data_IF_100115066303
#
_entry.id   IF_100115066303
#
_cell.length_a   1.000
_cell.length_b   1.000
_cell.length_c   1.000
_cell.angle_alpha   90.00
_cell.angle_beta   90.00
_cell.angle_gamma   90.00
#
_symmetry.space_group_name_H-M   'P 1'
#
loop_
_entity.id
_entity.type
_entity.pdbx_description
1 polymer ?
#
# COMPACT_ATOMS: atom_id res chain seq x y z
N UNK A 1 -11.32 18.39 2.99
CA UNK A 1 -11.22 17.29 1.93
C UNK A 1 -10.05 16.80 2.25
N UNK A 2 -10.01 15.16 1.95
CA UNK A 2 -9.21 14.90 1.70
C UNK A 2 -9.10 13.69 0.11
N UNK A 3 -7.21 13.47 0.23
CA UNK A 3 -6.98 12.45 -1.13
C UNK A 3 -6.38 11.30 -0.53
N UNK A 4 -6.64 10.13 -0.83
CA UNK A 4 -6.58 9.03 -0.11
C UNK A 4 -5.25 8.16 -1.65
N UNK A 5 -4.58 7.97 -1.32
CA UNK A 5 -3.36 6.90 -2.64
C UNK A 5 -3.58 5.66 -1.78
N UNK A 6 -3.24 4.81 -3.00
CA UNK A 6 -2.37 3.51 -2.72
C UNK A 6 -1.23 4.21 -2.95
N UNK A 7 -0.23 3.12 -2.52
CA UNK A 7 1.08 3.34 -2.58
C UNK A 7 1.93 2.29 -3.48
N UNK A 8 1.81 1.14 -3.25
CA UNK A 8 2.57 -0.15 -4.81
C UNK A 8 1.99 0.82 -5.99
N UNK A 9 2.66 1.13 -6.95
CA UNK A 9 2.52 1.54 -8.40
C UNK A 9 1.79 3.03 -8.31
N UNK A 10 1.42 3.69 -7.32
CA UNK A 10 0.64 4.70 -8.01
C UNK A 10 1.53 5.85 -6.83
N UNK A 11 2.00 5.74 -5.75
CA UNK A 11 2.87 6.91 -5.16
C UNK A 11 4.41 6.60 -5.06
N UNK A 12 4.65 5.04 -5.21
CA UNK A 12 6.29 4.63 -5.56
C UNK A 12 6.08 3.99 -7.14
N UNK A 13 6.73 4.03 -7.55
CA UNK A 13 6.78 3.17 -9.13
C UNK A 13 7.16 1.52 -9.10
N UNK A 14 7.22 0.87 -7.64
CA UNK A 14 7.38 -0.38 -7.55
C UNK A 14 6.42 -0.84 -6.79
N UNK A 15 6.26 -2.30 -6.55
CA UNK A 15 5.79 -3.27 -5.91
C UNK A 15 6.71 -4.25 -4.93
N UNK A 16 6.81 -3.37 -3.41
CA UNK A 16 7.37 -3.79 -2.78
C UNK A 16 7.45 -4.67 -2.16
N UNK A 17 6.53 -5.53 -2.69
CA UNK A 17 6.84 -7.10 -2.34
C UNK A 17 7.39 -7.99 -3.03
N UNK A 18 7.65 -7.34 -4.31
CA UNK A 18 8.51 -8.38 -5.25
C UNK A 18 10.28 -7.25 -4.96
N UNK A 19 10.15 -6.19 -4.55
CA UNK A 19 11.01 -6.22 -4.25
C UNK A 19 11.98 -6.39 -3.09
N UNK A 20 11.46 -7.36 -2.21
CA UNK A 20 11.50 -7.99 -0.91
C UNK A 20 11.82 -9.27 -1.59
N UNK A 21 10.79 -9.74 -2.54
CA UNK A 21 11.39 -11.11 -3.29
C UNK A 21 12.53 -11.25 -3.47
N UNK A 22 13.13 -10.57 -3.79
CA UNK A 22 14.44 -10.29 -5.07
C UNK A 22 15.57 -10.68 -3.39
N UNK A 23 15.41 -9.62 -2.29
CA UNK A 23 16.10 -9.78 -1.40
C UNK A 23 16.00 -11.10 -0.90
N UNK A 24 15.08 -12.13 -0.45
CA UNK A 24 14.98 -13.67 -0.17
C UNK A 24 15.31 -14.22 -0.93
N UNK A 25 15.53 -14.25 -2.28
CA UNK A 25 15.76 -14.90 -3.75
C UNK A 25 14.23 -15.93 -3.76
N UNK A 26 13.34 -15.06 -3.74
CA UNK A 26 12.18 -15.95 -3.74
C UNK A 26 11.35 -15.76 -5.41
N UNK A 27 12.00 -14.56 -6.04
CA UNK A 27 11.00 -13.91 -6.87
C UNK A 27 10.08 -15.05 -7.83
N UNK A 28 10.46 -16.20 -8.41
CA UNK A 28 9.74 -17.00 -9.09
C UNK A 28 8.48 -17.61 -8.44
N UNK A 29 9.07 -17.90 -7.26
CA UNK A 29 7.63 -18.38 -6.04
C UNK A 29 7.09 -17.27 -5.93
N UNK A 30 7.44 -15.75 -5.69
CA UNK A 30 6.43 -14.91 -5.09
C UNK A 30 5.35 -14.64 -6.50
N UNK A 31 5.89 -14.51 -7.85
CA UNK A 31 5.29 -14.12 -9.37
C UNK A 31 4.76 -15.49 -9.58
N UNK A 32 4.25 -16.52 -9.01
CA UNK A 32 3.57 -17.47 -9.32
C UNK A 32 2.21 -17.51 -8.26
N UNK A 33 2.42 -17.39 -7.13
CA UNK A 33 1.49 -16.80 -6.33
C UNK A 33 0.46 -16.13 -7.11
N UNK A 34 1.25 -14.31 -7.26
CA UNK A 34 0.40 -13.72 -7.35
C UNK A 34 -0.69 -14.13 -8.65
N UNK A 35 -0.03 -14.66 -9.67
CA UNK A 35 -0.19 -15.14 -11.23
C UNK A 35 -1.44 -15.90 -10.48
N UNK A 36 -1.46 -16.77 -9.97
CA UNK A 36 -2.46 -18.03 -9.48
C UNK A 36 -3.90 -16.62 -8.76
N UNK A 37 -3.32 -15.82 -8.07
CA UNK A 37 -4.72 -14.93 -7.58
C UNK A 37 -5.20 -13.83 -8.75
N UNK A 38 -4.40 -13.61 -9.71
CA UNK A 38 -5.08 -13.07 -10.90
C UNK A 38 -6.03 -14.31 -11.42
N UNK A 39 -5.62 -15.06 -11.67
CA UNK A 39 -6.47 -15.99 -12.52
C UNK A 39 -8.03 -16.18 -11.54
N UNK A 40 -7.88 -15.55 -10.03
CA UNK A 40 -9.23 -16.31 -9.05
C UNK A 40 -8.54 -17.71 -9.17
N UNK A 41 -8.06 -18.63 -8.87
CA UNK A 41 -7.41 -19.65 -7.90
C UNK A 41 -7.64 -19.54 -6.96
N UNK A 42 -7.14 -17.97 -6.43
CA UNK A 42 -6.87 -18.07 -4.43
C UNK A 42 -6.94 -16.44 -4.45
N UNK A 43 -8.04 -16.55 -3.51
CA UNK A 43 -8.26 -14.82 -2.99
C UNK A 43 -6.83 -14.08 -3.10
N UNK A 44 -7.10 -13.04 -2.65
CA UNK A 44 -6.27 -11.54 -1.90
C UNK A 44 -5.56 -12.11 -0.83
N UNK A 45 -6.15 -12.55 0.78
CA UNK A 45 -5.55 -12.35 1.54
C UNK A 45 -5.10 -13.87 1.90
N UNK A 46 -5.57 -15.00 1.04
CA UNK A 46 -4.47 -16.66 1.05
C UNK A 46 -3.16 -16.18 0.38
N UNK A 47 -3.30 -14.86 -0.94
CA UNK A 47 -2.09 -14.78 -2.13
C UNK A 47 -1.43 -13.70 -1.13
N UNK A 48 -1.87 -12.84 -0.66
CA UNK A 48 -1.10 -12.17 0.35
C UNK A 48 0.06 -13.22 1.50
N UNK A 49 -0.88 -14.01 1.79
CA UNK A 49 -0.53 -14.48 3.21
C UNK A 49 1.25 -15.54 2.66
N UNK A 50 0.52 -16.51 1.90
CA UNK A 50 1.66 -16.72 0.93
C UNK A 50 2.55 -16.27 0.41
N UNK A 51 2.55 -14.79 -0.06
CA UNK A 51 3.62 -14.15 -0.51
C UNK A 51 4.96 -13.54 0.49
N UNK A 52 4.18 -13.63 1.83
CA UNK A 52 4.30 -13.12 2.75
C UNK A 52 5.34 -14.06 3.55
N UNK A 53 4.46 -14.95 3.98
CA UNK A 53 5.49 -16.17 4.07
C UNK A 53 6.71 -16.95 3.79
N UNK A 54 7.02 -16.80 2.22
CA UNK A 54 8.03 -17.16 1.67
C UNK A 54 9.63 -15.60 1.93
N UNK A 55 9.12 -14.65 2.63
CA UNK A 55 10.49 -13.84 3.27
C UNK A 55 10.52 -14.51 4.51
N UNK A 56 9.68 -15.18 5.43
CA UNK A 56 10.43 -15.41 6.91
C UNK A 56 12.22 -15.76 6.39
N UNK A 57 12.82 -15.14 7.67
CA UNK A 57 14.16 -15.15 7.84
C UNK A 57 14.91 -13.89 7.05
N UNK A 58 13.91 -13.36 6.26
CA UNK A 58 15.18 -12.26 5.78
C UNK A 58 15.30 -11.06 6.61
N UNK A 59 16.35 -10.29 7.15
CA UNK A 59 16.91 -9.83 7.68
C UNK A 59 16.38 -8.24 7.73
N UNK A 60 16.33 -7.72 8.90
CA UNK A 60 15.70 -6.44 8.93
C UNK A 60 16.46 -5.36 7.86
N UNK A 61 17.67 -5.39 7.79
CA UNK A 61 18.85 -4.95 7.04
C UNK A 61 18.40 -4.50 5.29
N UNK A 62 17.57 -5.62 4.97
CA UNK A 62 16.74 -5.87 3.56
C UNK A 62 16.24 -5.16 3.12
N UNK A 63 15.33 -4.75 4.23
CA UNK A 63 14.22 -4.30 4.33
C UNK A 63 14.76 -2.50 3.97
N UNK A 64 15.43 -1.74 4.46
CA UNK A 64 16.21 -0.91 4.76
C UNK A 64 17.17 -0.56 3.32
N UNK A 65 17.55 -1.25 2.48
CA UNK A 65 18.38 -1.34 1.28
C UNK A 65 17.27 -1.13 0.55
N UNK A 66 16.05 -1.75 0.57
CA UNK A 66 14.60 -1.82 -0.34
C UNK A 66 14.07 -0.64 -0.17
N UNK A 67 14.31 -0.15 0.54
CA UNK A 67 13.74 1.21 1.06
C UNK A 67 14.89 2.67 0.72
N UNK A 68 15.46 2.57 0.40
CA UNK A 68 16.85 3.44 -0.05
C UNK A 68 16.49 3.18 -1.75
N UNK A 69 16.24 2.00 -2.67
CA UNK A 69 15.94 2.43 -3.54
C UNK A 69 15.06 2.44 -4.01
N UNK A 70 13.57 2.37 -3.53
CA UNK A 70 12.19 2.57 -3.97
C UNK A 70 12.02 4.49 -4.87
N UNK A 71 11.76 4.39 -5.97
CA UNK A 71 11.66 5.83 -6.48
C UNK A 71 9.94 5.88 -5.89
N UNK A 72 10.24 6.84 -5.22
CA UNK A 72 8.59 8.07 -5.58
C UNK A 72 8.07 8.04 -6.92
N UNK A 73 6.96 8.18 -7.30
CA UNK A 73 6.31 8.17 -8.50
C UNK A 73 6.42 9.75 -9.10
N UNK A 74 7.54 10.26 -10.50
CA UNK A 74 7.24 11.69 -10.76
C UNK A 74 6.08 12.21 -10.41
N UNK A 75 6.20 13.54 -9.80
CA UNK A 75 5.38 14.19 -10.04
C UNK A 75 4.56 14.48 -8.53
N UNK A 76 4.61 13.04 -7.58
CA UNK A 76 3.91 12.76 -6.70
C UNK A 76 3.94 13.81 -5.23
N UNK A 77 5.79 14.21 -5.40
CA UNK A 77 5.76 15.02 -3.98
C UNK A 77 5.35 16.39 -4.44
N UNK A 78 5.44 17.04 -5.50
CA UNK A 78 4.43 18.08 -6.18
C UNK A 78 3.01 18.47 -5.92
N UNK A 79 2.73 16.66 -5.92
CA UNK A 79 0.89 17.25 -6.07
C UNK A 79 0.99 16.73 -4.36
N UNK A 80 1.33 16.53 -3.44
CA UNK A 80 1.29 16.08 -1.80
C UNK A 80 1.45 17.82 -1.64
N UNK A 81 2.87 18.05 -2.02
CA UNK A 81 2.64 19.75 -1.35
C UNK A 81 1.90 20.34 -1.81
N UNK A 82 1.56 20.60 -2.93
CA UNK A 82 -0.12 21.37 -3.61
C UNK A 82 -0.58 20.83 -2.96
N UNK A 83 -1.46 19.77 -2.72
CA UNK A 83 -2.53 19.78 -1.87
C UNK A 83 -2.59 20.05 -0.21
N UNK A 84 -1.59 19.55 0.13
CA UNK A 84 -1.26 20.31 1.69
C UNK A 84 -1.54 22.07 1.87
N UNK A 85 -0.70 22.09 0.38
CA UNK A 85 -1.08 24.06 0.48
C UNK A 85 -2.39 24.50 0.39
N UNK A 86 -3.09 23.56 -0.57
CA UNK A 86 -4.69 23.93 -0.48
C UNK A 86 -5.43 23.39 0.96
N UNK A 87 -4.50 22.72 1.92
CA UNK A 87 -5.59 22.27 3.01
C UNK A 87 -6.34 21.02 3.12
N UNK A 88 -5.87 20.29 1.78
CA UNK A 88 -6.21 18.99 2.05
C UNK A 88 -5.70 17.96 3.06
N UNK A 89 -6.22 17.21 3.21
CA UNK A 89 -5.85 15.89 4.28
C UNK A 89 -5.37 15.12 3.29
N UNK A 90 -4.17 14.13 3.57
CA UNK A 90 -3.63 13.12 2.64
C UNK A 90 -3.64 12.14 3.32
N UNK A 91 -4.09 10.62 2.51
CA UNK A 91 -3.42 9.73 3.41
C UNK A 91 -2.75 8.15 2.04
N UNK A 92 -1.91 7.76 3.05
CA UNK A 92 -2.04 5.62 2.26
C UNK A 92 -2.62 5.14 2.75
N UNK A 93 -3.22 4.03 2.10
CA UNK A 93 -4.04 3.11 2.31
C UNK A 93 -3.95 2.41 1.28
N UNK A 94 -3.13 1.16 2.18
CA UNK A 94 -1.92 0.23 1.34
C UNK A 94 -2.17 -1.16 1.82
N UNK A 95 -2.14 -2.26 0.71
CA UNK A 95 -2.21 -3.38 0.82
C UNK A 95 -0.35 -4.11 1.03
N UNK A 96 0.31 -2.96 0.95
CA UNK A 96 1.53 -3.19 1.36
C UNK A 96 2.07 -3.52 2.70
N UNK A 97 3.08 -2.49 3.24
CA UNK A 97 4.12 -2.29 4.17
C UNK A 97 4.25 -1.07 4.82
N UNK A 98 3.55 -1.07 6.47
CA UNK A 98 3.86 -0.05 7.00
C UNK A 98 5.18 0.55 7.04
N UNK A 99 6.21 -0.34 7.44
CA UNK A 99 7.59 0.05 7.41
C UNK A 99 7.88 1.24 5.83
N UNK A 100 7.37 0.64 5.24
CA UNK A 100 7.09 1.83 3.45
C UNK A 100 6.11 3.11 3.46
N UNK A 101 5.24 2.80 4.19
CA UNK A 101 4.40 3.62 4.46
C UNK A 101 4.32 4.74 5.38
N UNK A 102 5.40 4.54 6.43
CA UNK A 102 5.80 5.37 7.37
C UNK A 102 7.02 5.64 6.76
N UNK A 103 7.91 5.27 6.06
CA UNK A 103 9.37 6.39 5.28
C UNK A 103 8.23 7.30 4.38
N UNK A 104 7.37 7.28 3.62
CA UNK A 104 6.70 8.14 2.61
C UNK A 104 5.92 9.15 3.24
N UNK A 105 5.14 8.37 4.60
CA UNK A 105 4.14 9.51 5.20
C UNK A 105 5.70 10.86 5.70
N UNK A 106 6.77 10.59 6.22
CA UNK A 106 7.99 11.23 6.90
C UNK A 106 8.57 11.99 5.66
N UNK A 107 8.73 11.37 4.47
CA UNK A 107 9.22 11.83 3.09
C UNK A 107 8.20 13.39 2.88
N UNK A 108 6.80 13.04 2.47
CA UNK A 108 5.89 13.07 1.65
C UNK A 108 4.97 14.44 2.82
N UNK A 109 5.32 14.19 3.98
CA UNK A 109 4.42 14.98 4.90
C UNK A 109 2.81 14.57 4.58
N UNK A 110 2.66 13.27 4.58
CA UNK A 110 1.20 12.05 4.66
C UNK A 110 0.50 12.52 6.00
N UNK A 111 -0.60 12.68 6.27
CA UNK A 111 -1.11 12.91 6.89
C UNK A 111 -1.73 11.58 7.89
N UNK A 112 -1.65 10.21 7.21
CA UNK A 112 -2.68 9.29 7.86
C UNK A 112 -1.70 8.09 6.99
N UNK A 113 -1.28 7.19 7.33
CA UNK A 113 -0.65 5.76 6.91
C UNK A 113 -1.58 4.54 7.61
N UNK A 114 -2.28 3.85 6.65
CA UNK A 114 -2.60 2.30 6.93
C UNK A 114 -2.22 1.45 5.88
N UNK A 115 -1.31 0.44 6.28
CA UNK A 115 -1.09 -0.76 5.41
C UNK A 115 -0.85 -2.08 6.36
N UNK A 116 -0.10 -3.18 5.61
CA UNK A 116 0.01 -4.30 6.38
C UNK A 116 1.36 -4.59 7.55
N UNK A 117 1.45 -4.43 8.66
CA UNK A 117 2.14 -4.45 9.47
C UNK A 117 3.36 -5.81 9.11
N UNK A 118 4.40 -5.76 8.66
CA UNK A 118 5.13 -7.24 8.80
C UNK A 118 5.92 -7.46 10.11
N UNK A 119 5.23 -8.64 10.54
CA UNK A 119 5.91 -8.98 11.85
C UNK A 119 7.42 -9.40 11.81
N UNK A 120 8.38 -8.91 12.85
CA UNK A 120 9.49 -8.97 12.72
C UNK A 120 10.23 -9.08 13.92
N UNK A 121 11.14 -10.32 14.32
CA UNK A 121 11.64 -10.71 15.67
C UNK A 121 13.05 -11.14 15.47
N UNK A 122 13.57 -10.50 16.29
CA UNK A 122 15.08 -11.32 16.66
C UNK A 122 15.78 -10.02 15.54
N UNK A 123 15.24 -9.28 14.54
CA UNK A 123 16.06 -8.44 13.74
C UNK A 123 15.99 -9.27 12.20
N UNK A 124 14.45 -10.04 12.07
CA UNK A 124 14.29 -10.75 10.95
C UNK A 124 12.84 -11.21 11.06
N UNK A 125 12.08 -10.81 9.96
CA UNK A 125 10.91 -11.29 9.35
C UNK A 125 10.29 -12.20 10.16
N UNK A 126 9.08 -12.54 10.12
CA UNK A 126 8.54 -13.85 10.68
C UNK A 126 8.07 -14.96 9.72
N UNK A 127 7.70 -14.20 8.33
CA UNK A 127 6.63 -14.72 7.45
C UNK A 127 5.47 -14.25 7.84
N UNK A 128 4.77 -13.48 8.74
CA UNK A 128 3.69 -12.92 9.15
C UNK A 128 3.16 -11.74 9.18
N UNK A 129 2.10 -11.37 9.16
CA UNK A 129 1.68 -10.20 9.16
C UNK A 129 0.81 -9.99 10.75
N UNK A 130 1.00 -8.88 11.67
CA UNK A 130 0.21 -8.46 13.00
C UNK A 130 -0.91 -7.84 12.38
N UNK A 131 -1.94 -8.69 13.03
CA UNK A 131 -3.45 -7.46 12.73
C UNK A 131 -3.87 -8.34 11.61
N UNK A 132 -5.14 -7.41 10.96
CA UNK A 132 -6.27 -7.81 10.18
C UNK A 132 -5.43 -7.19 8.63
N UNK A 133 -5.21 -7.81 7.40
CA UNK A 133 -5.11 -7.92 6.25
C UNK A 133 -5.95 -6.34 5.74
N UNK A 134 -5.09 -5.84 4.98
CA UNK A 134 -5.05 -4.76 4.53
C UNK A 134 -5.98 -5.28 3.08
N UNK A 135 -6.92 -5.89 2.23
CA UNK A 135 -7.64 -5.93 1.57
C UNK A 135 -8.65 -4.67 1.32
N UNK A 136 -8.96 -5.10 -0.19
CA UNK A 136 -9.97 -3.77 -0.74
C UNK A 136 -11.18 -3.50 0.16
N UNK A 137 -11.37 -4.21 0.67
CA UNK A 137 -13.13 -3.94 1.48
C UNK A 137 -12.03 -3.52 2.81
N UNK A 138 -11.04 -3.58 3.53
CA UNK A 138 -10.20 -2.85 4.85
C UNK A 138 -10.10 -1.52 3.76
N UNK A 139 -9.48 -1.34 2.86
CA UNK A 139 -9.30 0.30 2.26
C UNK A 139 -10.48 0.80 2.49
N UNK A 140 -11.38 0.63 1.88
CA UNK A 140 -12.97 1.14 2.27
C UNK A 140 -13.31 1.69 3.03
N UNK A 141 -13.67 0.46 4.15
CA UNK A 141 -13.35 1.17 5.82
C UNK A 141 -12.51 1.49 6.32
N UNK A 142 -11.47 1.96 6.35
CA UNK A 142 -10.35 2.80 6.51
C UNK A 142 -10.66 4.13 6.04
N UNK A 143 -10.92 4.24 4.78
CA UNK A 143 -11.33 5.75 4.56
C UNK A 143 -12.48 6.48 5.21
N UNK A 144 -13.58 5.30 5.37
CA UNK A 144 -15.00 5.77 5.98
C UNK A 144 -14.25 6.46 7.65
N UNK A 145 -13.27 5.63 8.33
CA UNK A 145 -13.16 5.86 9.54
C UNK A 145 -11.96 7.13 9.48
N UNK A 146 -11.22 7.36 8.74
CA UNK A 146 -10.71 8.41 8.73
C UNK A 146 -11.81 9.58 7.83
N UNK A 147 -12.61 9.99 7.23
CA UNK A 147 -13.89 10.95 6.82
C UNK A 147 -14.82 10.93 8.23
N UNK A 148 -15.14 10.05 8.79
CA UNK A 148 -15.57 10.04 10.03
C UNK A 148 -14.72 11.15 11.16
N UNK A 149 -13.67 10.84 11.52
CA UNK A 149 -12.28 11.91 12.17
C UNK A 149 -12.12 12.98 12.04
N UNK A 150 -12.61 12.97 10.85
CA UNK A 150 -11.92 14.41 9.97
C UNK A 150 -13.35 15.17 9.86
N UNK A 151 -14.17 14.72 10.39
CA UNK A 151 -15.71 15.13 9.92
C UNK A 151 -16.16 15.91 8.78
N UNK A 152 -15.94 15.09 7.82
CA UNK A 152 -16.51 15.80 6.40
C UNK A 152 -16.74 14.25 5.86
N UNK A 153 -17.80 14.64 4.42
CA UNK A 153 -18.82 13.56 3.59
C UNK A 153 -17.62 12.71 2.69
N UNK A 154 -17.75 11.65 2.13
CA UNK A 154 -17.37 10.98 1.14
C UNK A 154 -16.95 11.88 -0.32
N UNK A 155 -18.15 12.50 -0.55
CA UNK A 155 -18.32 13.00 -1.53
C UNK A 155 -16.79 14.41 -1.42
N UNK A 156 -16.49 14.37 -0.49
CA UNK A 156 -14.54 15.40 -0.16
C UNK A 156 -13.72 14.73 -0.45
N UNK A 157 -13.85 13.37 -0.63
CA UNK A 157 -12.60 12.91 -0.61
C UNK A 157 -12.08 11.94 -2.36
N UNK A 158 -11.00 12.26 -2.61
CA UNK A 158 -10.45 11.61 -4.24
C UNK A 158 -9.80 10.37 -3.77
N UNK A 159 -9.95 9.46 -4.10
CA UNK A 159 -8.80 8.12 -3.87
C UNK A 159 -7.97 7.67 -5.35
N UNK A 160 -7.45 7.66 -5.49
CA UNK A 160 -6.29 7.43 -6.11
C UNK A 160 -6.26 5.79 -6.09
N UNK A 161 -5.69 4.69 -6.88
CA UNK A 161 -5.19 3.46 -6.98
C UNK A 161 -4.84 2.75 -9.03
N UNK A 162 -4.27 1.77 -8.52
CA UNK A 162 -3.91 1.61 -9.71
C UNK A 162 -4.31 -0.26 -9.98
N UNK A 163 -4.91 -0.61 -9.03
CA UNK A 163 -5.08 -2.42 -9.22
C UNK A 163 -7.07 -2.56 -8.60
N UNK A 164 -6.98 -3.71 -9.05
CA UNK A 164 -8.47 -4.14 -8.51
C UNK A 164 -9.26 -3.55 -7.04
N UNK A 165 -8.04 -4.58 -6.21
CA UNK A 165 -7.58 -4.14 -4.48
C UNK A 165 -8.22 -2.61 -4.45
N UNK A 166 -8.29 -1.80 -4.96
CA UNK A 166 -8.14 -0.51 -4.95
C UNK A 166 -9.98 -0.37 -5.04
N UNK A 167 -10.52 -1.11 -5.91
CA UNK A 167 -11.55 -0.89 -6.32
C UNK A 167 -13.17 -0.08 -5.29
N UNK A 168 -13.13 -1.05 -4.06
CA UNK A 168 -13.70 -0.93 -3.27
C UNK A 168 -13.60 0.58 -2.50
N UNK A 169 -12.52 0.95 -2.42
CA UNK A 169 -12.18 2.61 -2.28
C UNK A 169 -12.72 3.78 -3.31
N UNK A 170 -11.92 3.68 -4.37
CA UNK A 170 -12.07 4.51 -5.86
C UNK A 170 -14.01 4.31 -5.79
N UNK A 171 -14.93 3.11 -5.19
CA UNK A 171 -16.07 3.10 -5.83
C UNK A 171 -16.92 4.06 -4.51
N UNK A 172 -16.83 4.06 -3.53
CA UNK A 172 -16.90 5.12 -2.13
C UNK A 172 -16.91 6.09 -2.66
N UNK A 173 -15.57 7.22 -2.95
CA UNK A 173 -15.05 8.52 -3.09
C UNK A 173 -15.85 8.85 -3.92
N UNK A 174 -15.75 10.64 -3.71
CA UNK A 174 -16.61 11.42 -4.15
C UNK A 174 -15.89 11.45 -5.49
N UNK A 175 -14.89 11.03 -6.08
CA UNK A 175 -13.77 11.11 -7.38
C UNK A 175 -12.64 9.79 -6.97
N UNK A 176 -13.21 8.75 -7.84
CA UNK A 176 -12.13 7.32 -8.01
C UNK A 176 -11.61 7.77 -9.21
N UNK A 177 -9.90 7.67 -9.29
CA UNK A 177 -9.22 8.21 -10.42
C UNK A 177 -8.37 6.49 -10.56
N UNK A 178 -8.41 5.95 -11.26
CA UNK A 178 -7.46 4.79 -11.96
C UNK A 178 -6.20 5.43 -12.56
N UNK A 179 -4.95 5.50 -12.26
CA UNK A 179 -3.80 5.77 -12.06
C UNK A 179 -3.12 4.75 -12.71
N UNK A 180 -3.08 5.14 -13.85
CA UNK A 180 -1.94 4.19 -14.47
C UNK A 180 -2.61 2.24 -14.21
N UNK A 181 -3.80 2.01 -14.47
CA UNK A 181 -4.53 0.96 -14.32
C UNK A 181 -3.89 -0.81 -14.62
N UNK A 182 -3.62 -1.21 -14.14
CA UNK A 182 -3.88 -2.72 -14.64
C UNK A 182 -4.93 -3.38 -15.07
N UNK A 183 -5.10 -3.81 -16.57
CA UNK A 183 -5.99 -4.51 -17.00
C UNK A 183 -6.62 -5.74 -16.06
#
# INVERSE_FOLDING_TARGET
RLVAFDMDSTLIESEVIDELAEEAGVVDQVAAITKSAMRGEIDFDESFRQRVALLEGLEESALERVQQRIRVTEGAERLINTLRALGYKTAILSGGFTWFGEHLQRQLGIDYVHANELEIENGRVTGRVAGPIVNGERKAELLRDIVAHEQISLEQVIAVGDGANDLPMLDIAGLGIAFRAKP
#
